data_IF_237930200644
#
_entry.id   IF_237930200644
#
_cell.length_a   1.000
_cell.length_b   1.000
_cell.length_c   1.000
_cell.angle_alpha   90.00
_cell.angle_beta   90.00
_cell.angle_gamma   90.00
#
_symmetry.space_group_name_H-M   'P 1'
#
loop_
_entity.id
_entity.type
_entity.pdbx_description
1 polymer ?
#
# COMPACT_ATOMS: atom_id res chain seq x y z
N UNK A 1 -5.82 -40.95 35.53
CA UNK A 1 -5.49 -39.58 36.35
C UNK A 1 -5.39 -38.19 35.21
N UNK A 2 -6.43 -37.60 34.87
CA UNK A 2 -6.41 -36.80 33.77
C UNK A 2 -6.51 -35.01 34.33
N UNK A 3 -5.63 -34.90 34.24
CA UNK A 3 -4.91 -33.26 35.29
C UNK A 3 -5.80 -32.33 35.25
N UNK A 4 -6.71 -31.29 35.20
CA UNK A 4 -6.82 -30.02 35.68
C UNK A 4 -6.87 -29.32 34.38
N UNK A 5 -7.05 -29.73 32.99
CA UNK A 5 -7.00 -28.29 31.83
C UNK A 5 -7.51 -27.14 32.39
N UNK A 6 -7.30 -26.45 32.93
CA UNK A 6 -6.62 -25.16 33.84
C UNK A 6 -7.61 -24.22 32.51
N UNK A 7 -8.74 -23.85 32.22
CA UNK A 7 -9.35 -22.96 30.91
C UNK A 7 -8.79 -21.72 31.60
N UNK A 8 -7.74 -21.33 31.57
CA UNK A 8 -7.15 -19.98 31.23
C UNK A 8 -8.10 -19.24 30.22
N UNK A 9 -8.95 -18.53 30.39
CA UNK A 9 -9.01 -17.89 29.20
C UNK A 9 -8.05 -16.74 28.59
N UNK A 10 -8.56 -16.70 27.22
CA UNK A 10 -7.09 -15.90 26.70
C UNK A 10 -7.16 -14.79 26.73
N UNK A 11 -5.84 -14.54 27.17
CA UNK A 11 -5.33 -13.27 27.33
C UNK A 11 -5.51 -12.45 26.36
N UNK A 12 -6.51 -11.55 26.24
CA UNK A 12 -6.88 -11.05 25.28
C UNK A 12 -5.09 -10.00 24.26
N UNK A 13 -4.95 -10.11 23.05
CA UNK A 13 -3.90 -10.34 22.41
C UNK A 13 -3.48 -9.23 22.52
N UNK A 14 -2.59 -7.97 23.17
CA UNK A 14 -1.94 -6.52 22.86
C UNK A 14 -2.24 -6.50 21.66
N UNK A 15 -2.67 -5.07 21.72
CA UNK A 15 -3.30 -4.23 20.14
C UNK A 15 -2.48 -3.27 19.68
N UNK A 16 -1.91 -3.35 18.86
CA UNK A 16 -0.55 -2.42 18.02
C UNK A 16 -1.82 -1.73 17.19
N UNK A 17 -1.23 -0.16 17.15
CA UNK A 17 -2.53 0.72 16.65
C UNK A 17 -1.11 1.07 15.51
N UNK A 18 -1.86 1.19 14.23
CA UNK A 18 -1.05 1.97 12.79
C UNK A 18 -2.14 2.17 12.39
N UNK A 19 -1.63 4.12 12.72
CA UNK A 19 -1.96 5.13 12.09
C UNK A 19 -2.19 5.09 10.48
N UNK A 20 -3.18 5.98 9.73
CA UNK A 20 -3.28 6.15 8.33
C UNK A 20 -3.38 7.71 8.05
N UNK A 21 -3.07 8.16 7.12
CA UNK A 21 -3.80 9.63 6.85
C UNK A 21 -3.49 9.76 5.27
N UNK A 22 -4.01 10.78 5.07
CA UNK A 22 -4.19 11.05 3.13
C UNK A 22 -3.44 12.27 3.59
N UNK A 23 -2.37 12.16 2.88
CA UNK A 23 -1.32 13.82 2.45
C UNK A 23 -1.87 14.62 1.26
N UNK A 24 -1.96 15.97 1.48
CA UNK A 24 -2.26 16.63 0.38
C UNK A 24 -1.24 16.28 -1.05
N UNK A 25 -0.45 15.68 -0.71
CA UNK A 25 0.74 15.89 -1.92
C UNK A 25 0.27 15.23 -3.06
N UNK A 26 -1.07 14.50 -3.54
CA UNK A 26 -1.68 14.05 -4.50
C UNK A 26 -3.39 14.34 -4.59
N UNK A 27 -3.21 15.72 -5.72
CA UNK A 27 -4.42 15.75 -5.89
C UNK A 27 -5.89 16.00 -4.87
N UNK A 28 -6.26 17.04 -4.53
CA UNK A 28 -7.54 17.23 -3.38
C UNK A 28 -8.80 16.67 -4.62
N UNK A 29 -8.64 16.95 -5.76
CA UNK A 29 -9.71 16.02 -7.25
C UNK A 29 -9.91 14.90 -6.59
N UNK A 30 -9.60 13.85 -6.01
CA UNK A 30 -9.93 12.58 -5.41
C UNK A 30 -10.46 12.25 -3.98
N UNK A 31 -11.33 11.59 -4.31
CA UNK A 31 -11.55 10.99 -2.51
C UNK A 31 -11.14 9.83 -2.29
N UNK A 32 -10.14 9.70 -1.93
CA UNK A 32 -9.07 8.59 -1.57
C UNK A 32 -10.06 7.82 -0.63
N UNK A 33 -9.91 6.47 -0.59
CA UNK A 33 -11.24 5.50 0.25
C UNK A 33 -10.29 5.38 1.33
N UNK A 34 -11.11 5.09 2.95
CA UNK A 34 -10.36 4.63 3.73
C UNK A 34 -9.60 2.93 3.45
N UNK A 35 -8.28 3.05 3.99
CA UNK A 35 -7.67 1.61 3.90
C UNK A 35 -8.65 0.66 4.61
N UNK A 36 -9.11 -0.87 4.28
CA UNK A 36 -10.06 -1.29 5.10
C UNK A 36 -9.28 -3.03 5.24
N UNK A 37 -9.99 -3.68 6.24
CA UNK A 37 -9.63 -5.08 5.77
C UNK A 37 -10.51 -5.49 4.64
N UNK A 38 -9.56 -6.80 4.10
CA UNK A 38 -10.03 -7.32 3.30
C UNK A 38 -11.23 -8.13 3.10
N UNK A 39 -12.49 -7.79 2.48
CA UNK A 39 -12.98 -8.53 2.65
C UNK A 39 -13.53 -10.39 1.67
N UNK A 40 -13.17 -11.20 1.39
CA UNK A 40 -13.24 -12.21 0.59
C UNK A 40 -14.64 -12.22 0.66
N UNK A 41 -14.99 -12.07 -0.75
CA UNK A 41 -16.22 -12.17 -1.68
C UNK A 41 -17.08 -13.87 -1.37
N UNK A 42 -16.02 -14.42 -1.14
CA UNK A 42 -15.86 -16.32 -0.95
C UNK A 42 -17.07 -16.65 -0.45
N UNK A 43 -18.02 -17.21 -1.39
CA UNK A 43 -19.30 -17.69 -0.30
C UNK A 43 -18.70 -18.99 0.60
N UNK A 44 -18.98 -19.17 1.75
CA UNK A 44 -18.55 -20.29 2.43
C UNK A 44 -19.02 -21.44 1.88
N UNK A 45 -18.27 -22.13 1.38
CA UNK A 45 -18.28 -23.24 0.61
C UNK A 45 -18.99 -24.57 1.86
N UNK A 46 -20.07 -25.12 1.48
CA UNK A 46 -20.79 -26.02 2.67
C UNK A 46 -19.94 -27.70 3.37
N UNK A 47 -18.64 -27.37 2.02
CA UNK A 47 -17.81 -28.72 2.70
C UNK A 47 -16.65 -28.02 3.74
N UNK A 48 -16.71 -28.95 5.07
CA UNK A 48 -16.13 -28.84 5.73
C UNK A 48 -14.25 -28.36 5.58
N UNK A 49 -14.24 -28.87 4.04
CA UNK A 49 -12.72 -28.76 3.26
C UNK A 49 -12.59 -27.76 2.24
N UNK A 50 -13.29 -26.74 2.55
CA UNK A 50 -13.52 -26.01 1.71
C UNK A 50 -12.15 -24.77 1.94
N UNK A 51 -11.54 -24.29 0.85
CA UNK A 51 -10.21 -23.28 0.62
C UNK A 51 -10.80 -22.18 1.87
N UNK A 52 -11.95 -21.49 1.93
CA UNK A 52 -12.02 -20.32 2.72
C UNK A 52 -12.35 -20.51 3.83
N UNK A 53 -12.50 -22.14 4.49
CA UNK A 53 -12.48 -22.84 6.10
C UNK A 53 -11.17 -23.17 6.50
N UNK A 54 -9.89 -23.30 5.50
CA UNK A 54 -8.45 -23.50 5.83
C UNK A 54 -8.40 -22.37 6.84
N UNK A 55 -7.85 -22.68 8.16
CA UNK A 55 -7.17 -21.44 9.06
C UNK A 55 -6.07 -21.03 8.48
N UNK A 56 -5.48 -21.51 7.91
CA UNK A 56 -4.24 -20.99 7.24
C UNK A 56 -4.60 -19.72 6.10
N UNK A 57 -5.18 -20.11 5.37
CA UNK A 57 -6.37 -19.03 4.63
C UNK A 57 -6.75 -17.77 4.77
N UNK A 58 -7.29 -18.13 6.13
CA UNK A 58 -8.60 -17.63 7.46
C UNK A 58 -7.56 -16.45 8.29
N UNK A 59 -6.36 -16.58 8.49
CA UNK A 59 -5.62 -16.04 8.97
C UNK A 59 -4.60 -14.88 8.23
N UNK A 60 -4.56 -15.97 7.11
CA UNK A 60 -3.59 -14.87 5.80
C UNK A 60 -4.31 -13.61 6.02
N UNK A 61 -5.43 -14.24 5.07
CA UNK A 61 -6.79 -12.63 4.38
C UNK A 61 -6.93 -11.95 5.96
N UNK A 62 -7.37 -12.37 7.06
CA UNK A 62 -7.48 -11.34 8.10
C UNK A 62 -6.58 -10.63 8.77
N UNK A 63 -5.40 -10.40 7.86
CA UNK A 63 -3.53 -9.42 8.31
C UNK A 63 -3.98 -8.71 7.03
N UNK A 64 -4.57 -8.67 6.16
CA UNK A 64 -4.58 -7.87 4.75
C UNK A 64 -5.54 -6.89 5.05
N UNK A 65 -5.13 -5.62 4.58
CA UNK A 65 -6.07 -4.28 4.95
C UNK A 65 -6.35 -4.01 2.77
N UNK A 66 -6.58 -3.54 2.15
CA UNK A 66 -6.98 -3.23 0.87
C UNK A 66 -6.67 -1.79 1.19
N UNK A 67 -6.46 -1.07 0.06
CA UNK A 67 -6.80 0.03 -0.47
C UNK A 67 -6.91 0.20 -2.25
N UNK A 68 -8.23 0.82 -2.29
CA UNK A 68 -8.81 0.70 -3.21
C UNK A 68 -8.96 1.78 -4.59
N UNK A 69 -8.61 1.21 -5.39
CA UNK A 69 -8.58 2.78 -6.77
C UNK A 69 -9.94 3.96 -6.36
N UNK A 70 -9.50 5.10 -6.33
CA UNK A 70 -10.43 6.01 -6.44
C UNK A 70 -11.25 6.34 -7.65
N UNK A 71 -10.81 6.03 -8.85
CA UNK A 71 -11.35 6.35 -10.04
C UNK A 71 -10.81 5.31 -10.72
N UNK A 72 -11.34 5.71 -12.49
CA UNK A 72 -11.29 4.91 -13.28
C UNK A 72 -10.17 5.55 -14.46
N UNK A 73 -9.12 4.63 -14.65
CA UNK A 73 -7.80 5.03 -15.52
C UNK A 73 -7.69 3.67 -16.40
N UNK A 74 -6.96 4.00 -17.54
CA UNK A 74 -6.92 3.52 -18.44
C UNK A 74 -6.05 4.17 -19.68
N UNK A 75 -4.40 3.49 -19.43
CA UNK A 75 -3.11 4.27 -20.23
C UNK A 75 -2.47 3.16 -20.73
N UNK A 76 -1.67 3.19 -21.65
CA UNK A 76 -0.84 2.50 -22.16
C UNK A 76 -0.05 3.53 -22.59
N UNK A 77 1.37 2.65 -23.00
CA UNK A 77 2.40 3.00 -23.54
C UNK A 77 2.64 3.06 -24.69
N UNK A 78 3.19 4.12 -25.59
CA UNK A 78 4.14 4.67 -26.76
C UNK A 78 4.98 5.14 -26.58
N UNK A 79 5.94 4.65 -27.90
CA UNK A 79 7.29 5.51 -28.24
C UNK A 79 6.80 6.94 -28.66
N UNK A 80 7.16 8.26 -28.00
CA UNK A 80 7.18 9.51 -28.70
C UNK A 80 8.35 9.61 -29.88
N UNK A 81 7.77 10.97 -30.10
CA UNK A 81 8.53 11.51 -31.66
C UNK A 81 10.03 11.18 -31.18
N UNK A 82 10.74 11.49 -30.09
CA UNK A 82 12.12 11.59 -29.47
C UNK A 82 12.68 10.07 -29.09
N UNK A 83 11.82 9.39 -29.67
CA UNK A 83 11.87 7.24 -29.67
C UNK A 83 11.93 6.78 -27.75
N UNK A 84 11.71 7.99 -27.34
CA UNK A 84 11.21 7.68 -25.53
C UNK A 84 10.13 7.04 -25.36
N UNK A 85 10.27 6.19 -24.22
CA UNK A 85 8.34 5.29 -23.77
C UNK A 85 7.85 7.20 -23.02
N UNK A 86 6.58 6.96 -23.77
CA UNK A 86 5.85 8.11 -22.90
C UNK A 86 4.52 7.02 -22.03
N UNK A 87 3.95 7.81 -21.22
CA UNK A 87 2.38 7.25 -21.07
C UNK A 87 1.33 8.09 -21.76
N UNK A 88 0.02 7.40 -22.03
CA UNK A 88 -0.87 8.03 -22.66
C UNK A 88 -2.12 7.56 -22.81
N UNK A 89 -2.99 8.23 -22.66
CA UNK A 89 -4.66 7.93 -22.45
C UNK A 89 -4.97 7.00 -23.12
N UNK A 90 -5.79 5.33 -22.70
CA UNK A 90 -6.02 4.60 -23.59
C UNK A 90 -7.46 4.36 -23.80
N UNK A 91 -8.44 5.54 -23.48
CA UNK A 91 -9.88 5.56 -23.18
C UNK A 91 -10.35 5.99 -24.12
N UNK A 92 -9.69 6.36 -25.50
CA UNK A 92 -10.39 7.08 -26.63
C UNK A 92 -10.48 8.70 -26.11
N UNK A 93 -10.38 9.25 -25.00
CA UNK A 93 -10.56 10.58 -24.88
C UNK A 93 -12.29 9.99 -23.85
N UNK A 94 -12.79 8.90 -23.55
CA UNK A 94 -13.97 9.13 -22.43
C UNK A 94 -14.17 8.88 -21.33
N UNK A 95 -12.56 9.00 -21.09
CA UNK A 95 -12.27 8.67 -19.24
C UNK A 95 -12.54 10.56 -18.59
N UNK A 96 -12.98 9.91 -17.24
CA UNK A 96 -12.56 11.27 -16.57
C UNK A 96 -11.39 12.02 -16.55
N UNK A 97 -10.43 11.49 -16.62
CA UNK A 97 -9.12 12.13 -16.37
C UNK A 97 -8.30 12.50 -17.20
N UNK A 98 -8.05 13.54 -17.14
CA UNK A 98 -7.45 14.41 -18.59
C UNK A 98 -6.18 13.89 -18.62
N UNK A 99 -5.24 13.93 -19.41
CA UNK A 99 -3.96 13.84 -19.99
C UNK A 99 -3.10 15.03 -19.13
N UNK A 100 -3.51 16.11 -18.32
CA UNK A 100 -2.56 16.78 -17.22
C UNK A 100 -3.02 16.53 -16.36
N UNK A 101 -3.88 15.78 -15.74
CA UNK A 101 -3.85 14.68 -14.63
C UNK A 101 -3.34 13.43 -14.17
N UNK A 102 -3.24 13.17 -15.54
CA UNK A 102 -2.55 11.89 -15.45
C UNK A 102 -0.82 12.35 -15.32
N UNK A 103 -0.39 13.32 -16.38
CA UNK A 103 0.88 13.83 -16.04
C UNK A 103 1.14 13.65 -14.49
N UNK A 104 0.20 13.94 -13.33
CA UNK A 104 0.31 14.30 -12.18
C UNK A 104 0.77 13.05 -11.42
N UNK A 105 -0.59 12.39 -11.70
CA UNK A 105 -0.37 11.00 -10.95
C UNK A 105 0.60 10.05 -11.50
N UNK A 106 1.31 9.96 -12.50
CA UNK A 106 1.64 8.71 -12.68
C UNK A 106 3.57 9.44 -13.22
N UNK A 107 4.39 8.53 -12.82
CA UNK A 107 5.72 8.58 -13.19
C UNK A 107 6.06 7.54 -14.06
N UNK A 108 6.89 7.61 -15.17
CA UNK A 108 7.74 6.80 -15.50
C UNK A 108 8.90 6.91 -15.54
N UNK A 109 9.23 5.69 -15.16
CA UNK A 109 10.48 5.27 -14.25
C UNK A 109 11.49 5.58 -16.09
N UNK A 110 12.95 6.22 -15.70
CA UNK A 110 13.98 6.09 -16.64
C UNK A 110 14.09 4.86 -16.80
N UNK A 111 14.85 4.73 -18.17
CA UNK A 111 15.48 3.44 -18.83
C UNK A 111 16.56 2.46 -17.80
N UNK A 112 17.13 3.15 -17.37
CA UNK A 112 18.66 2.82 -16.71
C UNK A 112 17.48 2.79 -15.32
N UNK A 113 16.12 2.63 -14.68
CA UNK A 113 15.82 2.52 -13.75
C UNK A 113 15.09 1.64 -13.68
N UNK A 114 15.25 1.11 -14.94
CA UNK A 114 13.88 -0.92 -14.65
C UNK A 114 14.59 -1.66 -14.26
N UNK A 115 13.72 -2.70 -13.92
CA UNK A 115 14.69 -3.82 -13.42
C UNK A 115 15.07 -4.96 -14.51
N UNK A 116 14.29 -4.92 -15.73
CA UNK A 116 14.70 -5.09 -17.26
C UNK A 116 14.62 -4.96 -18.22
N UNK A 117 15.20 -4.82 -19.50
CA UNK A 117 15.60 -3.49 -19.94
C UNK A 117 14.15 -3.36 -20.87
N UNK A 118 13.04 -4.68 -20.98
CA UNK A 118 12.46 -4.60 -21.83
C UNK A 118 10.93 -4.49 -21.12
N UNK A 119 10.93 -4.03 -19.40
CA UNK A 119 10.07 -4.17 -18.67
C UNK A 119 9.88 -2.41 -18.63
N UNK A 120 9.12 -1.63 -18.85
CA UNK A 120 8.67 -0.52 -18.22
C UNK A 120 8.49 -0.49 -16.84
N UNK A 121 8.95 0.77 -15.75
CA UNK A 121 8.55 0.58 -14.63
C UNK A 121 7.56 1.85 -14.60
N UNK A 122 6.38 2.07 -14.24
CA UNK A 122 5.56 3.35 -13.98
C UNK A 122 5.62 3.35 -12.22
N UNK A 123 5.23 4.81 -11.65
CA UNK A 123 4.93 4.77 -10.61
C UNK A 123 3.26 5.81 -10.43
N UNK A 124 2.62 5.13 -9.63
CA UNK A 124 1.06 6.22 -9.49
C UNK A 124 1.30 6.45 -7.98
N UNK A 125 0.80 8.16 -8.07
CA UNK A 125 1.66 8.56 -7.08
C UNK A 125 -0.02 8.64 -5.83
N UNK A 126 0.32 8.06 -4.53
CA UNK A 126 -1.08 7.86 -3.81
C UNK A 126 -0.48 9.02 -2.35
N UNK A 127 -1.65 9.19 -1.68
CA UNK A 127 -1.72 10.27 -0.49
C UNK A 127 -1.45 9.28 0.57
N UNK A 128 -1.65 7.82 0.84
CA UNK A 128 -1.73 7.08 2.13
C UNK A 128 0.03 7.14 2.36
N UNK A 129 -0.24 7.61 3.59
CA UNK A 129 1.03 7.38 4.65
C UNK A 129 0.13 6.48 5.42
N UNK A 130 1.22 5.89 6.72
CA UNK A 130 1.10 4.90 7.65
C UNK A 130 2.15 5.15 8.88
N UNK A 131 1.83 4.88 9.56
CA UNK A 131 2.62 5.63 11.24
C UNK A 131 1.92 4.55 12.18
N UNK A 132 3.58 3.95 13.34
CA UNK A 132 2.74 3.32 14.63
C UNK A 132 4.22 4.48 15.41
N UNK A 133 3.90 4.27 16.53
CA UNK A 133 4.63 4.26 17.94
C UNK A 133 5.50 2.62 18.54
N UNK A 134 4.91 2.19 17.79
CA UNK A 134 5.64 0.33 18.52
C UNK A 134 6.44 0.41 16.34
N UNK A 135 7.75 -0.43 16.39
CA UNK A 135 7.95 -0.99 15.32
C UNK A 135 7.11 -2.20 14.65
N UNK A 136 7.50 -1.76 14.03
CA UNK A 136 5.95 -2.19 12.62
C UNK A 136 6.40 -1.99 11.28
N UNK A 137 6.42 -3.06 10.46
CA UNK A 137 6.87 -2.94 9.10
C UNK A 137 5.38 -3.26 8.08
N UNK A 138 5.67 -2.01 7.27
CA UNK A 138 4.47 -2.11 6.49
C UNK A 138 4.75 -3.18 4.59
N UNK A 139 4.44 -3.86 4.71
CA UNK A 139 4.77 -4.74 3.46
C UNK A 139 3.33 -4.26 2.49
N UNK A 140 3.73 -3.38 1.63
CA UNK A 140 2.74 -2.72 0.21
C UNK A 140 2.73 -4.56 -0.79
N UNK A 141 1.97 -4.74 -0.88
CA UNK A 141 1.80 -6.35 -1.81
C UNK A 141 0.55 -5.87 -3.17
N UNK A 142 0.63 -6.60 -4.24
CA UNK A 142 -0.13 -6.90 -5.47
C UNK A 142 -1.23 -7.32 -5.01
N UNK A 143 -2.88 -7.08 -5.26
CA UNK A 143 -3.76 -7.33 -4.84
C UNK A 143 -4.12 -8.71 -5.13
N UNK A 144 -3.32 -9.73 -4.81
CA UNK A 144 -3.39 -11.51 -5.16
C UNK A 144 -4.83 -12.32 -5.14
N UNK A 145 -5.74 -11.27 -4.20
CA UNK A 145 -7.14 -12.03 -4.20
C UNK A 145 -7.91 -11.50 -5.04
N UNK A 146 -7.68 -10.60 -5.93
CA UNK A 146 -8.50 -10.09 -7.19
C UNK A 146 -7.93 -10.50 -8.35
N UNK A 147 -9.21 -11.20 -8.90
CA UNK A 147 -8.90 -11.98 -10.48
C UNK A 147 -9.11 -10.45 -11.25
N UNK A 148 -9.48 -9.37 -11.22
CA UNK A 148 -9.21 -8.52 -11.86
C UNK A 148 -7.65 -8.13 -11.91
N UNK A 149 -7.05 -8.20 -10.82
CA UNK A 149 -5.55 -7.55 -11.17
C UNK A 149 -4.49 -8.13 -11.66
N UNK A 150 -4.85 -9.82 -11.77
CA UNK A 150 -4.60 -10.70 -12.78
C UNK A 150 -4.60 -10.66 -14.17
N UNK A 151 -6.01 -9.44 -14.53
CA UNK A 151 -5.20 -9.52 -16.46
C UNK A 151 -4.57 -8.15 -16.59
N UNK A 152 -3.80 -7.38 -15.40
CA UNK A 152 -2.81 -6.20 -15.67
C UNK A 152 -1.88 -6.96 -16.50
N UNK A 153 -1.52 -6.18 -17.75
CA UNK A 153 -0.15 -6.27 -17.88
C UNK A 153 0.89 -6.61 -17.50
N UNK A 154 1.08 -6.64 -16.68
CA UNK A 154 2.18 -6.52 -15.59
C UNK A 154 1.88 -6.77 -13.91
N UNK A 155 2.84 -6.82 -13.38
CA UNK A 155 2.50 -6.99 -11.99
C UNK A 155 3.05 -5.45 -11.10
N UNK A 156 1.94 -5.26 -9.99
CA UNK A 156 2.87 -4.44 -8.88
C UNK A 156 3.83 -4.66 -8.13
N UNK A 157 5.20 -3.81 -8.57
CA UNK A 157 5.84 -4.30 -7.18
C UNK A 157 5.49 -3.93 -5.88
N UNK A 158 5.64 -5.26 -5.17
CA UNK A 158 5.24 -4.99 -3.64
C UNK A 158 7.37 -4.33 -3.07
N UNK A 159 6.77 -3.86 -1.73
CA UNK A 159 7.65 -3.28 -0.87
C UNK A 159 7.57 -3.39 0.15
N UNK A 160 8.70 -3.38 1.61
CA UNK A 160 8.85 -3.44 3.02
C UNK A 160 9.48 -2.43 3.45
N UNK A 161 9.00 -1.84 4.24
CA UNK A 161 9.84 -0.68 5.14
C UNK A 161 8.86 -0.54 6.54
N UNK A 162 9.96 0.07 7.23
CA UNK A 162 9.36 -0.14 8.82
C UNK A 162 8.95 1.47 8.96
N UNK A 163 7.35 1.60 9.72
CA UNK A 163 6.74 3.01 9.44
C UNK A 163 6.88 3.34 10.79
N UNK A 164 7.66 2.98 11.62
CA UNK A 164 7.67 3.64 12.70
C UNK A 164 9.02 4.75 12.71
N UNK A 165 9.70 4.23 11.83
CA UNK A 165 10.90 5.37 11.47
C UNK A 165 10.81 6.17 10.39
N UNK A 166 10.06 5.39 9.18
CA UNK A 166 10.19 5.92 7.37
C UNK A 166 8.26 6.47 7.58
N UNK A 167 7.30 6.64 7.95
CA UNK A 167 6.50 7.23 7.81
C UNK A 167 6.27 7.63 6.27
N UNK A 168 6.57 7.70 5.64
CA UNK A 168 6.60 7.80 3.75
C UNK A 168 5.03 7.94 3.09
N UNK A 169 4.97 8.40 1.78
CA UNK A 169 3.81 8.30 1.26
C UNK A 169 4.15 7.38 0.39
N UNK A 170 3.26 6.33 0.36
CA UNK A 170 3.70 5.33 -0.75
C UNK A 170 3.59 5.65 -2.08
N UNK A 171 3.71 4.71 -2.86
CA UNK A 171 3.90 5.09 -4.68
C UNK A 171 3.29 3.51 -4.98
N UNK A 172 2.60 3.59 -5.94
CA UNK A 172 2.13 2.48 -6.49
C UNK A 172 3.22 2.01 -7.61
N UNK A 173 3.97 1.22 -7.54
CA UNK A 173 5.03 1.08 -8.63
C UNK A 173 4.72 -0.46 -9.39
N UNK A 174 4.19 -0.26 -10.54
CA UNK A 174 4.00 -1.27 -11.36
C UNK A 174 4.98 -1.53 -13.17
N UNK A 175 5.29 -2.96 -12.74
CA UNK A 175 6.19 -3.46 -13.69
C UNK A 175 5.36 -3.79 -14.97
N UNK A 176 5.62 -2.98 -16.69
CA UNK A 176 4.94 -3.59 -17.35
C UNK A 176 5.36 -4.71 -18.05
N UNK A 177 4.63 -5.72 -18.42
CA UNK A 177 5.13 -6.94 -18.69
C UNK A 177 4.56 -7.36 -20.71
N UNK A 178 3.95 -7.02 -20.71
CA UNK A 178 3.36 -6.70 -22.08
C UNK A 178 3.23 -5.51 -22.48
N UNK A 179 3.92 -4.43 -22.87
CA UNK A 179 4.06 -3.06 -23.03
C UNK A 179 2.82 -2.46 -24.47
N UNK A 180 2.38 -3.77 -25.16
CA UNK A 180 1.19 -3.39 -26.13
C UNK A 180 -0.45 -3.36 -25.86
N UNK A 181 -0.33 -4.02 -24.12
CA UNK A 181 -1.63 -4.19 -23.65
C UNK A 181 -1.84 -2.93 -22.49
N UNK A 182 -3.04 -2.32 -23.25
CA UNK A 182 -3.38 -0.76 -21.70
C UNK A 182 -3.71 -1.90 -20.51
N UNK A 183 -3.07 -0.85 -19.53
CA UNK A 183 -3.68 -0.99 -18.23
C UNK A 183 -4.46 -0.02 -17.58
N UNK A 184 -5.56 -0.69 -17.28
CA UNK A 184 -6.76 -0.65 -16.54
C UNK A 184 -7.07 -0.72 -15.27
N UNK A 185 -7.11 0.33 -14.23
CA UNK A 185 -7.74 0.61 -13.06
C UNK A 185 -9.38 1.18 -13.22
N UNK A 186 -9.64 0.56 -12.26
CA UNK A 186 -10.89 0.75 -11.89
C UNK A 186 -11.81 1.25 -10.70
N UNK A 187 -12.33 2.49 -10.40
CA UNK A 187 -12.50 2.52 -9.08
C UNK A 187 -13.39 1.62 -8.72
N UNK A 188 -13.01 1.59 -7.27
CA UNK A 188 -13.33 0.65 -6.37
C UNK A 188 -12.67 -0.88 -6.39
N UNK A 189 -12.28 -1.26 -7.21
CA UNK A 189 -11.39 -2.39 -7.75
C UNK A 189 -9.97 -2.26 -6.25
N UNK A 190 -9.98 -3.32 -5.88
CA UNK A 190 -8.19 -3.30 -5.12
C UNK A 190 -6.97 -2.81 -5.57
N UNK A 191 -6.46 -2.19 -5.53
CA UNK A 191 -5.08 -1.00 -6.16
C UNK A 191 -4.29 -1.79 -5.93
N UNK A 192 -3.54 -2.39 -4.27
CA UNK A 192 -2.57 -2.88 -3.20
C UNK A 192 -3.33 -3.51 -2.05
N UNK A 193 -2.93 -3.81 -1.44
CA UNK A 193 -2.84 -4.83 0.11
C UNK A 193 -1.84 -4.15 0.38
N UNK A 194 -2.27 -4.14 2.30
CA UNK A 194 -1.05 -3.46 3.09
C UNK A 194 -1.28 -5.07 4.20
N UNK A 195 0.02 -5.69 4.47
CA UNK A 195 -0.25 -6.32 5.58
C UNK A 195 1.47 -5.46 6.63
N UNK A 196 0.77 -5.50 7.73
CA UNK A 196 1.71 -4.74 8.89
C UNK A 196 2.13 -5.98 9.12
N UNK A 197 3.43 -5.81 10.13
CA UNK A 197 4.34 -7.16 10.66
C UNK A 197 4.78 -5.90 11.85
N UNK A 198 4.74 -7.01 13.37
CA UNK A 198 5.21 -6.54 14.40
C UNK A 198 6.09 -7.64 14.88
N UNK A 199 6.84 -7.22 15.70
CA UNK A 199 7.85 -8.09 16.63
C UNK A 199 7.12 -9.49 17.15
N UNK A 200 5.88 -9.14 17.21
CA UNK A 200 5.20 -10.84 18.31
C UNK A 200 4.15 -10.69 17.01
N UNK A 201 4.07 -11.66 16.04
CA UNK A 201 3.01 -12.33 15.70
C UNK A 201 1.17 -12.31 16.10
N UNK A 202 1.37 -12.44 17.40
CA UNK A 202 0.34 -12.89 18.07
C UNK A 202 0.04 -11.05 18.21
N UNK A 203 0.51 -9.96 18.16
CA UNK A 203 -0.12 -9.07 18.13
C UNK A 203 -1.47 -8.66 17.38
N UNK A 204 -2.36 -8.10 17.38
CA UNK A 204 -3.48 -7.78 16.25
C UNK A 204 -2.94 -6.46 16.29
N UNK A 205 -3.62 -5.95 14.77
CA UNK A 205 -3.45 -4.76 14.33
C UNK A 205 -4.34 -3.87 14.45
N UNK A 206 -4.53 -2.64 14.91
CA UNK A 206 -5.74 -1.87 14.68
C UNK A 206 -5.45 -0.75 13.45
N UNK A 207 -6.07 -0.69 12.60
CA UNK A 207 -5.98 0.46 11.70
C UNK A 207 -6.93 1.87 11.97
N UNK A 208 -6.69 2.87 12.71
CA UNK A 208 -6.74 4.10 13.01
C UNK A 208 -6.50 4.99 11.83
N UNK A 209 -7.50 6.16 11.93
CA UNK A 209 -7.29 7.74 11.25
C UNK A 209 -6.30 8.47 12.03
N UNK A 210 -5.50 8.55 11.61
CA UNK A 210 -3.97 9.59 12.33
C UNK A 210 -4.67 10.71 11.78
N UNK A 211 -4.26 11.68 13.34
CA UNK A 211 -4.18 13.31 12.88
C UNK A 211 -2.75 13.75 12.30
N UNK A 212 -3.06 14.29 11.60
CA UNK A 212 -1.76 14.98 10.61
C UNK A 212 -1.15 16.66 12.08
N UNK A 213 -0.57 15.71 13.09
CA UNK A 213 0.12 17.06 14.15
C UNK A 213 1.22 17.92 13.13
N UNK A 214 1.25 19.18 14.02
CA UNK A 214 3.08 19.60 13.78
C UNK A 214 3.75 18.72 13.69
N UNK A 215 4.21 18.16 15.04
CA UNK A 215 5.10 16.93 15.09
C UNK A 215 5.59 15.62 14.29
N UNK A 216 4.18 15.41 14.25
CA UNK A 216 4.28 14.59 12.62
C UNK A 216 4.88 14.85 11.25
N UNK A 217 4.62 15.85 11.16
CA UNK A 217 4.79 17.08 9.89
C UNK A 217 5.93 17.13 9.94
N UNK A 218 6.62 17.44 10.45
CA UNK A 218 7.83 17.93 11.37
C UNK A 218 8.75 16.31 10.80
N UNK A 219 8.52 15.18 11.59
CA UNK A 219 8.72 14.15 11.30
C UNK A 219 8.95 13.45 9.43
N UNK A 220 8.21 13.38 9.45
CA UNK A 220 7.43 13.56 7.88
C UNK A 220 8.57 13.95 7.10
N UNK A 221 8.30 15.54 7.20
CA UNK A 221 9.60 16.13 6.15
C UNK A 221 11.07 15.76 6.74
N UNK A 222 11.32 15.73 7.53
CA UNK A 222 12.80 15.24 7.77
C UNK A 222 13.06 13.75 7.36
N UNK A 223 12.28 12.85 7.13
CA UNK A 223 12.87 11.28 6.60
C UNK A 223 11.66 11.66 4.89
N UNK A 224 11.46 12.49 4.52
CA UNK A 224 11.39 12.16 3.03
C UNK A 224 12.64 12.07 1.98
N UNK A 225 13.68 12.98 2.31
CA UNK A 225 14.84 12.45 1.95
C UNK A 225 15.35 11.24 1.72
N UNK A 226 15.33 10.15 2.69
CA UNK A 226 15.72 9.22 2.87
C UNK A 226 16.13 7.83 1.66
N UNK A 227 14.92 8.10 1.22
CA UNK A 227 15.05 7.08 -0.37
C UNK A 227 15.89 7.54 -1.29
N UNK A 228 16.36 8.33 -1.34
CA UNK A 228 17.82 9.04 -2.42
C UNK A 228 19.47 8.18 -2.08
N UNK A 229 19.46 7.19 -0.52
CA UNK A 229 20.67 7.00 0.15
C UNK A 229 20.38 5.72 -0.04
N UNK A 230 20.39 4.85 -0.79
CA UNK A 230 20.15 3.48 -1.20
C UNK A 230 21.37 2.64 -0.26
N UNK A 231 22.72 2.79 -0.19
CA UNK A 231 23.81 2.28 0.51
C UNK A 231 23.44 2.80 2.14
N UNK A 232 23.22 3.86 2.69
CA UNK A 232 23.04 4.14 3.96
C UNK A 232 21.46 4.40 4.29
N UNK A 233 20.72 3.50 3.87
CA UNK A 233 19.14 4.07 3.94
C UNK A 233 18.95 3.45 5.55
N UNK A 234 19.07 1.73 5.34
CA UNK A 234 19.06 0.77 7.06
C UNK A 234 19.85 1.82 8.24
N UNK A 235 21.06 2.52 8.18
CA UNK A 235 21.76 3.23 8.95
C UNK A 235 20.92 4.47 9.51
N UNK A 236 20.18 4.96 8.28
CA UNK A 236 19.19 6.25 8.04
C UNK A 236 17.78 6.11 9.13
N UNK A 237 17.09 4.49 9.00
CA UNK A 237 16.47 4.47 10.01
C UNK A 237 16.57 4.18 11.42
N UNK A 238 17.61 3.67 11.91
CA UNK A 238 18.24 3.43 13.46
C UNK A 238 18.11 4.78 13.62
N UNK A 239 19.17 5.92 12.93
CA UNK A 239 19.13 7.44 13.35
C UNK A 239 17.47 8.16 13.29
N UNK A 240 16.55 7.89 12.77
CA UNK A 240 15.66 8.36 12.31
C UNK A 240 14.62 8.18 13.61
N UNK A 241 14.55 6.41 14.13
CA UNK A 241 13.50 6.10 15.43
C UNK A 241 14.42 6.51 16.41
N UNK A 242 16.15 6.89 16.70
CA UNK A 242 16.46 7.18 17.77
C UNK A 242 16.09 8.83 17.96
N UNK A 243 15.89 9.71 16.88
CA UNK A 243 15.82 10.80 17.25
C UNK A 243 13.91 11.47 17.39
N UNK A 244 13.27 10.13 16.52
CA UNK A 244 12.17 10.36 16.76
C UNK A 244 11.43 10.73 18.32
N UNK A 245 10.31 11.35 18.31
CA UNK A 245 9.47 11.39 19.84
C UNK A 245 8.80 10.18 20.13
N UNK A 246 8.57 10.19 20.95
CA UNK A 246 8.07 8.95 21.76
C UNK A 246 6.62 8.23 21.15
N UNK A 247 6.38 9.26 20.81
CA UNK A 247 4.21 9.49 20.44
C UNK A 247 4.30 10.30 19.57
N UNK A 248 4.07 9.40 18.54
CA UNK A 248 4.03 10.38 17.24
C UNK A 248 2.12 10.34 16.85
N UNK A 249 1.85 8.78 16.72
CA UNK A 249 0.51 8.39 16.30
C UNK A 249 -0.61 9.35 17.35
N UNK A 250 -1.26 9.99 17.03
CA UNK A 250 -2.92 10.89 17.54
C UNK A 250 -3.93 10.16 16.34
N UNK A 251 -4.63 9.46 17.16
CA UNK A 251 -5.73 9.01 16.89
C UNK A 251 -6.95 10.21 16.66
N UNK A 252 -7.41 10.29 15.14
CA UNK A 252 -8.73 11.05 14.85
C UNK A 252 -9.68 11.29 15.56
N UNK A 253 -10.08 11.95 16.14
CA UNK A 253 -11.73 11.41 17.13
C UNK A 253 -12.66 12.05 15.85
N UNK A 254 -13.36 11.21 15.48
CA UNK A 254 -14.22 11.38 14.51
C UNK A 254 -15.70 11.84 14.99
N UNK A 255 -16.24 13.32 14.90
CA UNK A 255 -17.14 13.88 15.18
C UNK A 255 -18.45 13.20 15.14
#
# INVERSE_FOLDING_TARGET
>A
MFGNLINKKPEKSPIVKVGWLITDSVGPEFMWPEPRPVKTDSVMGESPHAVNRCPAIVDHEARLFEVTCPFDLMIALRRGENGRPEIVRADGGKGMLGTGLIRKLTVLMGEKEWRHPHRPVIQLRTPYRFISDDLVYINQLPPMLSYKANQWPGIMIGGRFPIDAWPRTLMWAFEWFEPKKPLLLKRGDPLFYCRFETTDPSKKIRLVEAEETPELKKQMSGVDGIANYVQQTFSLFSTARARRPKQLLVERKKD
#
